data_IF_651476934335
#
_entry.id   IF_651476934335
#
_cell.length_a   1.000
_cell.length_b   1.000
_cell.length_c   1.000
_cell.angle_alpha   90.00
_cell.angle_beta   90.00
_cell.angle_gamma   90.00
#
_symmetry.space_group_name_H-M   'P 1'
#
loop_
_entity.id
_entity.type
_entity.pdbx_description
1 polymer ?
#
# COMPACT_ATOMS: atom_id res chain seq x y z
N UNK A 1 -21.02 0.89 0.43
CA UNK A 1 -21.14 1.50 -1.22
C UNK A 1 -20.08 0.83 -1.94
N UNK A 2 -20.15 0.31 -3.16
CA UNK A 2 -18.82 -0.74 -3.53
C UNK A 2 -18.07 0.42 -4.26
N UNK A 3 -17.05 -0.08 -4.12
CA UNK A 3 -15.81 1.15 -4.71
C UNK A 3 -15.72 0.93 -6.48
N UNK A 4 -15.95 2.11 -7.05
CA UNK A 4 -15.63 1.79 -8.29
C UNK A 4 -14.32 1.93 -9.27
N UNK A 5 -14.59 0.79 -9.71
CA UNK A 5 -13.32 0.75 -10.79
C UNK A 5 -13.05 2.23 -11.63
N UNK A 6 -12.07 2.79 -11.70
CA UNK A 6 -12.03 4.10 -12.43
C UNK A 6 -11.27 3.08 -14.01
N UNK A 7 -10.44 2.39 -13.79
CA UNK A 7 -9.83 1.75 -14.80
C UNK A 7 -9.37 0.40 -14.47
N UNK A 8 -9.09 -0.93 -15.48
CA UNK A 8 -8.44 -1.88 -15.00
C UNK A 8 -6.94 -1.37 -15.79
N UNK A 9 -6.28 -2.04 -14.67
CA UNK A 9 -4.39 -2.24 -15.49
C UNK A 9 -4.77 -3.67 -16.10
N UNK A 10 -4.45 -3.94 -17.20
CA UNK A 10 -4.07 -5.76 -18.14
C UNK A 10 -2.70 -5.57 -17.88
N UNK A 11 -2.45 -7.00 -17.36
CA UNK A 11 -1.08 -7.33 -17.64
C UNK A 11 -1.11 -9.11 -17.89
N UNK A 12 -0.48 -9.24 -18.75
CA UNK A 12 -0.24 -10.87 -19.23
C UNK A 12 0.87 -11.62 -18.12
N UNK A 13 0.62 -12.46 -17.39
CA UNK A 13 1.40 -13.26 -16.48
C UNK A 13 2.45 -14.61 -17.36
N UNK A 14 3.76 -14.86 -16.64
CA UNK A 14 4.51 -15.67 -17.30
C UNK A 14 3.64 -17.19 -17.74
N UNK A 15 2.19 -17.16 -17.70
CA UNK A 15 1.64 -18.54 -18.30
C UNK A 15 0.89 -18.00 -19.32
N UNK A 16 0.92 -17.02 -19.85
CA UNK A 16 0.45 -16.08 -20.33
C UNK A 16 -1.58 -15.51 -20.23
N UNK A 17 -1.31 -15.93 -19.42
CA UNK A 17 -3.44 -15.32 -17.98
C UNK A 17 -3.11 -13.59 -18.42
N UNK A 18 -3.71 -13.08 -18.72
CA UNK A 18 -3.91 -12.17 -18.96
C UNK A 18 -4.93 -11.36 -17.25
N UNK A 19 -4.46 -11.07 -16.44
CA UNK A 19 -4.87 -10.83 -15.45
C UNK A 19 -4.75 -9.15 -15.18
N UNK A 20 -6.19 -8.87 -14.59
CA UNK A 20 -6.97 -7.50 -14.50
C UNK A 20 -6.36 -7.03 -13.00
N UNK A 21 -6.18 -6.26 -12.95
CA UNK A 21 -5.58 -5.58 -11.80
C UNK A 21 -7.03 -4.07 -11.68
N UNK A 22 -7.93 -4.00 -11.18
CA UNK A 22 -8.80 -2.47 -11.16
C UNK A 22 -7.71 -1.82 -9.60
N UNK A 23 -8.05 -0.85 -10.93
CA UNK A 23 -7.77 0.69 -9.79
C UNK A 23 -9.03 1.57 -9.84
N UNK A 24 -8.81 1.94 -8.17
CA UNK A 24 -10.50 2.06 -7.56
C UNK A 24 -10.32 3.69 -7.70
N UNK A 25 -11.04 4.36 -8.19
CA UNK A 25 -11.75 5.42 -8.01
C UNK A 25 -12.44 5.32 -6.50
N UNK A 26 -11.69 6.00 -5.78
CA UNK A 26 -12.30 5.94 -4.55
C UNK A 26 -12.72 7.45 -4.41
N UNK A 27 -13.47 8.00 -4.84
CA UNK A 27 -14.00 9.31 -5.35
C UNK A 27 -13.74 10.39 -4.34
N UNK A 28 -13.93 11.59 -4.79
CA UNK A 28 -13.75 12.69 -3.62
C UNK A 28 -14.32 12.04 -2.37
N UNK A 29 -14.15 12.67 -1.32
CA UNK A 29 -14.38 12.91 0.07
C UNK A 29 -16.14 12.28 0.29
N UNK A 30 -16.95 13.21 -0.87
CA UNK A 30 -18.27 13.37 -0.07
C UNK A 30 -19.02 12.18 -1.52
N UNK A 31 -18.64 11.32 -1.87
CA UNK A 31 -18.69 10.29 -2.83
C UNK A 31 -18.68 8.91 -2.24
N UNK A 32 -18.25 8.65 -1.07
CA UNK A 32 -17.45 7.60 -0.41
C UNK A 32 -16.45 7.54 -0.43
N UNK A 33 -15.54 8.59 -0.85
CA UNK A 33 -14.38 8.81 -1.24
C UNK A 33 -13.36 9.14 0.40
N UNK A 34 -12.08 8.03 -0.22
CA UNK A 34 -11.17 7.94 1.64
C UNK A 34 -10.77 9.29 1.46
N UNK A 35 -11.18 10.04 2.83
CA UNK A 35 -10.79 11.59 3.32
C UNK A 35 -9.24 11.75 2.95
N UNK A 36 -8.36 12.64 2.28
CA UNK A 36 -7.16 13.17 2.51
C UNK A 36 -6.47 13.07 3.62
N UNK A 37 -5.28 12.15 3.60
CA UNK A 37 -4.51 11.77 4.79
C UNK A 37 -5.21 10.12 5.38
N UNK A 38 -5.78 9.73 4.53
CA UNK A 38 -6.34 8.55 4.86
C UNK A 38 -6.14 7.13 4.37
N UNK A 39 -4.43 7.64 4.18
CA UNK A 39 -4.04 6.57 3.15
C UNK A 39 -4.31 5.08 3.40
N UNK A 40 -4.16 5.03 4.94
CA UNK A 40 -4.41 3.22 5.40
C UNK A 40 -5.76 2.95 5.20
N UNK A 41 -6.75 3.56 5.08
CA UNK A 41 -7.91 3.53 4.67
C UNK A 41 -8.17 3.12 3.38
N UNK A 42 -7.06 3.64 1.80
CA UNK A 42 -7.08 2.91 1.16
C UNK A 42 -6.86 1.90 0.92
N UNK A 43 -5.60 1.32 1.21
CA UNK A 43 -4.27 0.53 1.39
C UNK A 43 -5.58 -0.61 1.91
N UNK A 44 -5.86 -0.59 3.11
CA UNK A 44 -6.84 -1.78 3.33
C UNK A 44 -8.14 -1.62 2.52
N UNK A 45 -8.72 -1.04 2.08
CA UNK A 45 -9.95 -1.24 0.94
C UNK A 45 -9.37 -2.03 -0.16
N UNK A 46 -8.61 -2.03 -0.57
CA UNK A 46 -7.77 -2.41 -1.92
C UNK A 46 -7.48 -3.94 -1.74
N UNK A 47 -6.67 -4.23 0.16
CA UNK A 47 -6.27 -5.23 0.01
C UNK A 47 -7.79 -6.40 0.45
N UNK A 48 -8.47 -5.67 1.08
CA UNK A 48 -9.83 -6.34 1.24
C UNK A 48 -10.40 -7.00 -0.21
N UNK A 49 -10.55 -6.26 -0.85
CA UNK A 49 -11.58 -6.27 -2.32
C UNK A 49 -10.74 -7.08 -3.41
N UNK A 50 -9.53 -6.92 -3.25
CA UNK A 50 -8.91 -7.30 -4.37
C UNK A 50 -8.15 -9.04 -3.63
N UNK A 51 -7.52 -9.44 -2.36
CA UNK A 51 -6.41 -10.27 -2.35
C UNK A 51 -7.46 -10.67 -0.39
N UNK A 52 -8.73 -10.09 -0.33
CA UNK A 52 -9.35 -11.08 0.55
C UNK A 52 -9.17 -10.50 2.07
N UNK A 53 -7.58 -9.53 2.10
CA UNK A 53 -6.94 -9.32 3.61
C UNK A 53 -7.65 -8.30 4.25
N UNK A 54 -8.15 -8.87 5.00
CA UNK A 54 -8.97 -8.13 6.45
C UNK A 54 -8.19 -7.48 7.44
N UNK A 55 -7.76 -6.01 7.17
CA UNK A 55 -6.91 -5.33 8.57
C UNK A 55 -7.79 -4.83 8.89
N UNK A 56 -7.78 -3.94 10.33
CA UNK A 56 -8.66 -3.34 10.92
C UNK A 56 -8.65 -2.05 10.72
N UNK A 57 -9.82 -1.08 11.07
CA UNK A 57 -9.45 0.44 11.00
C UNK A 57 -8.00 0.61 11.75
N UNK A 58 -7.31 1.93 11.42
CA UNK A 58 -6.53 2.77 11.73
C UNK A 58 -5.57 3.35 11.36
N UNK A 59 -4.60 3.99 12.02
CA UNK A 59 -3.72 5.31 11.19
C UNK A 59 -2.32 4.20 10.89
N UNK A 60 -2.06 4.71 9.53
CA UNK A 60 -1.00 4.30 9.02
C UNK A 60 0.30 3.32 9.85
N UNK A 61 0.96 4.79 10.69
CA UNK A 61 1.89 4.00 11.71
C UNK A 61 1.63 3.35 12.89
N UNK A 62 0.37 2.68 12.66
CA UNK A 62 -0.06 2.21 14.12
C UNK A 62 -0.04 0.36 13.46
N UNK A 63 -0.33 0.15 12.08
CA UNK A 63 -0.06 -1.13 11.99
C UNK A 63 0.77 -2.01 12.59
N UNK A 64 2.25 -1.76 12.60
CA UNK A 64 3.12 -2.41 13.28
C UNK A 64 3.08 -2.94 14.73
N UNK A 65 1.99 -2.60 15.27
CA UNK A 65 1.57 -2.89 16.83
C UNK A 65 0.84 -4.18 16.24
N UNK A 66 -0.03 -4.19 15.55
CA UNK A 66 -1.18 -5.02 15.01
C UNK A 66 -1.26 -6.06 14.35
N UNK A 67 -0.16 -6.22 13.60
CA UNK A 67 0.58 -6.80 12.19
C UNK A 67 1.53 -7.87 12.43
N UNK A 68 1.76 -8.56 11.59
CA UNK A 68 3.42 -8.99 11.64
C UNK A 68 3.85 -7.74 10.69
N UNK A 69 5.23 -7.33 11.45
CA UNK A 69 5.66 -6.07 10.67
C UNK A 69 6.96 -6.67 10.31
N UNK A 70 7.67 -6.74 9.15
CA UNK A 70 8.88 -6.95 8.86
C UNK A 70 9.92 -5.70 8.68
N UNK A 71 11.12 -5.26 8.53
CA UNK A 71 11.57 -4.39 8.11
C UNK A 71 12.32 -4.37 6.89
N UNK A 72 11.78 -3.22 6.62
CA UNK A 72 12.43 -3.40 4.94
C UNK A 72 13.73 -2.78 4.19
N UNK A 73 14.91 -2.50 4.41
CA UNK A 73 16.43 -1.82 3.96
C UNK A 73 16.29 -1.11 2.65
N UNK A 74 15.40 -1.14 1.85
CA UNK A 74 15.23 -0.91 0.28
C UNK A 74 14.78 -1.67 -0.37
N UNK A 75 14.71 -0.49 -1.83
CA UNK A 75 14.23 -1.83 -3.10
C UNK A 75 14.25 -2.86 -3.59
N UNK A 76 15.99 -3.18 -3.13
CA UNK A 76 16.34 -4.88 -3.55
C UNK A 76 15.89 -5.39 -2.44
N UNK A 77 16.11 -5.17 -1.35
CA UNK A 77 15.44 -5.95 -0.21
C UNK A 77 13.82 -6.24 -0.25
N UNK A 78 13.11 -5.41 -0.73
CA UNK A 78 11.55 -5.74 -1.02
C UNK A 78 11.59 -6.78 -1.78
N UNK A 79 12.46 -6.30 -3.27
CA UNK A 79 12.16 -7.33 -4.17
C UNK A 79 12.89 -8.98 -4.12
N UNK A 80 13.65 -9.55 -2.76
CA UNK A 80 14.30 -10.57 -2.59
C UNK A 80 13.22 -10.88 -1.75
N UNK A 81 12.48 -10.26 -0.47
CA UNK A 81 11.75 -10.81 -0.20
C UNK A 81 10.11 -10.85 -0.69
N UNK A 82 9.89 -10.59 -1.92
CA UNK A 82 9.00 -10.71 -2.58
C UNK A 82 8.97 -12.21 -3.50
N UNK A 83 10.44 -12.37 -4.06
CA UNK A 83 11.12 -13.53 -4.61
C UNK A 83 10.94 -14.57 -3.64
N UNK A 84 11.15 -14.32 -1.83
CA UNK A 84 10.92 -15.39 -1.25
C UNK A 84 9.67 -15.32 -0.63
N UNK A 85 8.86 -15.33 -1.72
CA UNK A 85 7.12 -15.06 -0.58
C UNK A 85 6.63 -14.54 0.58
N UNK A 86 7.90 -13.83 1.43
CA UNK A 86 7.65 -12.84 2.39
C UNK A 86 6.89 -11.94 1.97
N UNK A 87 7.23 -11.54 1.23
CA UNK A 87 6.04 -10.38 0.48
C UNK A 87 5.03 -10.79 -0.34
N UNK A 88 3.91 -10.76 -0.28
CA UNK A 88 2.75 -11.12 -0.90
C UNK A 88 1.37 -10.44 -1.06
N UNK A 89 0.84 -10.18 -2.43
CA UNK A 89 -0.02 -9.30 -2.85
C UNK A 89 -1.29 -9.26 -1.83
N UNK A 90 -1.39 -7.65 -1.66
CA UNK A 90 -2.31 -7.75 -0.54
C UNK A 90 -1.73 -7.34 0.49
N UNK A 91 -0.38 -7.29 1.09
CA UNK A 91 0.09 -7.01 1.86
C UNK A 91 1.00 -5.38 2.38
N UNK A 92 0.45 -4.67 3.07
CA UNK A 92 0.50 -3.30 3.35
C UNK A 92 2.01 -2.54 3.56
N UNK A 93 2.15 -1.91 2.86
CA UNK A 93 3.66 -1.30 2.95
C UNK A 93 3.98 0.20 3.64
N UNK A 94 4.57 0.10 4.52
CA UNK A 94 4.65 1.39 5.40
C UNK A 94 6.14 2.05 4.61
N UNK A 95 5.67 3.43 4.18
CA UNK A 95 6.34 4.30 3.37
C UNK A 95 6.71 5.65 4.09
N UNK A 96 8.10 5.95 4.33
CA UNK A 96 8.74 7.32 4.74
C UNK A 96 8.73 7.96 3.64
N UNK A 97 8.41 9.38 3.85
CA UNK A 97 8.50 10.39 2.73
C UNK A 97 9.23 11.65 3.66
N UNK A 98 10.42 11.78 3.63
CA UNK A 98 11.36 12.82 3.84
C UNK A 98 10.79 14.25 3.83
N UNK A 99 9.90 14.57 3.17
CA UNK A 99 9.61 15.70 2.67
C UNK A 99 8.00 16.17 3.34
N UNK A 100 7.55 15.21 3.97
CA UNK A 100 6.59 15.05 4.77
C UNK A 100 6.26 16.13 5.84
N UNK A 101 5.59 16.87 5.81
CA UNK A 101 4.94 17.83 7.70
C UNK A 101 4.95 17.03 8.95
N UNK A 102 4.58 15.77 8.04
CA UNK A 102 4.39 15.00 9.84
C UNK A 102 5.85 14.53 10.31
N UNK A 103 6.67 14.26 9.85
CA UNK A 103 7.94 13.80 10.21
C UNK A 103 8.13 15.11 11.55
N UNK A 104 8.71 13.85 11.91
CA UNK A 104 9.00 14.30 13.67
C UNK A 104 7.80 15.12 14.66
N UNK A 105 6.83 15.19 13.91
CA UNK A 105 5.63 16.05 15.02
C UNK A 105 4.64 14.23 15.16
N UNK A 106 4.07 13.33 14.11
CA UNK A 106 3.33 12.33 14.20
C UNK A 106 3.90 11.40 15.04
N UNK A 107 3.01 11.36 16.13
CA UNK A 107 2.93 10.01 17.28
C UNK A 107 2.53 8.79 16.87
N UNK A 108 2.90 8.04 17.21
CA UNK A 108 2.53 6.60 17.13
C UNK A 108 1.27 6.05 18.36
N UNK A 109 0.59 5.71 18.62
CA UNK A 109 -0.10 4.70 19.81
C UNK A 109 0.35 4.55 21.25
N UNK A 110 1.85 4.66 20.73
CA UNK A 110 2.49 4.59 22.66
C UNK A 110 3.53 6.13 22.67
N UNK A 111 2.69 6.77 21.45
CA UNK A 111 3.82 8.00 21.82
C UNK A 111 4.95 8.33 21.53
N UNK A 112 5.64 7.61 20.65
CA UNK A 112 6.82 7.20 19.82
C UNK A 112 6.92 8.58 18.24
N UNK A 113 8.39 8.91 18.03
CA UNK A 113 7.76 9.73 16.70
C UNK A 113 7.74 8.65 15.58
N UNK A 114 6.28 8.42 14.60
CA UNK A 114 6.21 7.67 13.74
C UNK A 114 8.07 7.34 12.64
N UNK A 115 8.21 6.01 12.64
CA UNK A 115 8.96 5.89 11.16
C UNK A 115 8.68 6.18 10.05
N UNK A 116 7.20 6.23 10.29
CA UNK A 116 6.49 5.62 8.25
C UNK A 116 5.08 7.06 8.72
N UNK A 117 4.70 7.51 7.43
CA UNK A 117 3.74 8.43 7.53
C UNK A 117 2.54 8.09 6.56
N UNK A 118 2.90 6.95 6.00
CA UNK A 118 2.08 6.70 4.53
C UNK A 118 1.84 5.00 4.44
N UNK A 119 1.22 4.88 3.97
CA UNK A 119 0.65 2.96 3.44
C UNK A 119 0.50 2.99 2.43
N UNK A 120 0.77 2.34 1.35
CA UNK A 120 0.26 1.48 0.37
C UNK A 120 -0.06 -0.37 0.87
N UNK A 121 -0.85 -0.73 -0.68
CA UNK A 121 -0.78 -1.91 -0.69
C UNK A 121 0.07 -2.54 -2.13
N UNK A 122 0.60 -3.54 -1.61
CA UNK A 122 1.70 -4.26 -2.61
C UNK A 122 0.51 -4.77 -3.59
N UNK A 123 0.63 -4.91 -4.95
CA UNK A 123 -0.45 -5.28 -5.45
C UNK A 123 0.21 -6.78 -6.46
N UNK A 124 2.09 -6.78 -6.75
CA UNK A 124 2.54 -7.44 -7.50
C UNK A 124 3.85 -7.14 -8.13
N UNK A 125 4.12 -7.70 -9.20
CA UNK A 125 5.18 -7.12 -10.08
C UNK A 125 4.46 -7.58 -11.25
N UNK A 126 4.93 -6.76 -12.38
CA UNK A 126 4.52 -6.27 -13.85
C UNK A 126 4.94 -7.12 -14.56
N UNK A 127 4.77 -7.06 -15.98
CA UNK A 127 5.67 -7.46 -17.01
C UNK A 127 6.92 -7.38 -17.15
N UNK A 128 6.94 -5.89 -16.55
CA UNK A 128 8.48 -5.50 -16.87
C UNK A 128 9.58 -5.75 -16.18
N UNK A 129 9.13 -6.53 -15.10
CA UNK A 129 9.41 -7.27 -13.39
C UNK A 129 9.76 -5.89 -12.78
N UNK A 130 8.48 -4.55 -12.72
CA UNK A 130 8.17 -3.80 -11.43
C UNK A 130 7.48 -4.21 -10.61
N UNK A 131 8.14 -3.99 -9.04
CA UNK A 131 6.82 -3.93 -7.98
C UNK A 131 5.99 -3.08 -8.40
N UNK A 132 4.55 -3.27 -8.20
CA UNK A 132 3.18 -2.41 -8.42
C UNK A 132 2.63 -1.99 -6.73
N UNK A 133 2.75 -0.86 -6.81
CA UNK A 133 2.04 -0.45 -5.11
C UNK A 133 1.09 0.72 -5.56
N UNK A 134 -0.98 -0.30 -4.86
CA UNK A 134 -1.48 0.76 -4.44
C UNK A 134 -1.74 1.82 -3.31
N UNK A 135 -1.81 3.14 -3.41
CA UNK A 135 -2.01 4.28 -2.35
C UNK A 135 -2.81 5.29 -3.11
N UNK A 136 -3.01 6.09 -1.89
CA UNK A 136 -3.46 7.15 -2.49
C UNK A 136 -2.85 8.76 -2.54
N UNK A 137 -2.71 8.86 -3.67
CA UNK A 137 -1.82 10.14 -3.66
C UNK A 137 -3.05 11.25 -4.22
N UNK A 138 -2.78 12.58 -3.49
CA UNK A 138 -3.56 14.08 -3.32
C UNK A 138 -3.27 14.61 -4.74
N UNK A 139 -3.35 14.09 -5.73
CA UNK A 139 -3.58 15.40 -7.04
C UNK A 139 -4.82 15.36 -8.17
N UNK A 140 -4.87 16.48 -8.46
CA UNK A 140 -5.85 16.82 -9.79
C UNK A 140 -6.44 15.52 -10.33
N UNK A 141 -5.23 14.72 -10.69
CA UNK A 141 -5.63 13.18 -11.43
C UNK A 141 -5.80 11.62 -10.24
N UNK A 142 -5.82 12.27 -9.17
CA UNK A 142 -7.06 10.85 -8.83
C UNK A 142 -5.60 9.82 -7.93
N UNK A 143 -4.83 9.52 -9.07
CA UNK A 143 -4.38 7.77 -8.85
C UNK A 143 -3.03 7.77 -9.01
N UNK A 144 -1.67 8.28 -8.28
CA UNK A 144 -0.37 8.02 -8.80
C UNK A 144 0.03 6.54 -8.34
N UNK A 145 -0.10 5.55 -9.37
CA UNK A 145 0.26 4.65 -9.16
C UNK A 145 2.08 5.08 -9.74
N UNK A 146 2.65 3.99 -8.97
CA UNK A 146 3.98 3.98 -9.11
C UNK A 146 5.03 5.09 -9.30
N UNK A 147 4.80 6.15 -9.91
CA UNK A 147 5.59 7.44 -10.44
C UNK A 147 6.43 8.07 -8.93
N UNK A 148 5.70 8.22 -7.90
CA UNK A 148 6.89 8.70 -6.76
C UNK A 148 7.23 8.13 -6.16
N UNK A 149 6.95 6.51 -5.78
CA UNK A 149 7.76 5.76 -5.66
C UNK A 149 8.86 5.16 -6.31
N UNK A 150 8.65 5.21 -7.91
CA UNK A 150 10.14 5.16 -8.64
C UNK A 150 10.62 6.42 -8.63
N UNK A 151 10.31 8.41 -8.52
CA UNK A 151 11.05 8.89 -8.61
C UNK A 151 12.05 8.94 -7.11
N UNK A 152 11.90 8.12 -5.76
CA UNK A 152 13.33 7.66 -4.81
C UNK A 152 13.06 8.78 -4.30
N UNK A 153 11.98 9.73 -3.78
CA UNK A 153 11.27 10.55 -2.76
C UNK A 153 10.70 9.63 -1.48
N UNK A 154 10.65 8.54 -1.80
CA UNK A 154 9.92 7.56 -0.28
C UNK A 154 10.77 6.62 -0.35
N UNK A 155 10.94 6.22 1.01
CA UNK A 155 11.69 5.03 1.23
C UNK A 155 10.81 4.01 2.46
N UNK A 156 10.96 3.07 1.67
CA UNK A 156 10.20 1.61 2.06
C UNK A 156 10.73 1.23 4.03
N UNK A 157 10.20 0.64 4.92
CA UNK A 157 10.23 0.94 6.24
C UNK A 157 10.02 -0.39 6.70
N UNK A 158 8.55 -0.61 6.03
CA UNK A 158 8.05 -2.23 6.93
C UNK A 158 7.33 -2.44 6.20
N UNK A 159 7.14 -3.55 5.69
CA UNK A 159 6.18 -4.66 5.34
C UNK A 159 5.05 -5.46 6.78
N UNK A 160 3.64 -4.52 6.60
CA UNK A 160 2.56 -5.62 7.76
C UNK A 160 1.60 -6.74 7.02
N UNK A 161 1.49 -7.52 7.70
CA UNK A 161 0.67 -8.83 6.83
C UNK A 161 0.44 -9.27 8.01
N UNK A 162 -1.10 -9.84 7.66
CA UNK A 162 -2.18 -10.68 8.61
C UNK A 162 -1.18 -11.91 9.00
N UNK A 163 -1.65 -11.94 10.46
CA UNK A 163 -0.81 -13.03 10.88
C UNK A 163 -2.06 -14.46 11.01
N UNK A 164 -2.92 -14.19 10.52
CA UNK A 164 -4.09 -15.31 10.24
C UNK A 164 -3.54 -16.14 9.54
N UNK A 165 -2.30 -17.30 9.91
CA UNK A 165 -2.44 -18.55 9.52
C UNK A 165 -3.92 -19.35 9.85
N UNK A 166 -4.46 -19.16 8.96
CA UNK A 166 -5.92 -20.13 8.97
C UNK A 166 -5.49 -20.97 10.42
N UNK A 167 -6.66 -21.14 11.43
CA UNK A 167 -7.32 -22.28 11.97
C UNK A 167 -8.06 -22.62 11.09
#
# INVERSE_FOLDING_TARGET
>A
MNPHVERWIEFENSDGDNIRFPIYKLGPVDEGGVPKGWCAGYARRVANNLFGRNYEPNSAWNFRYEYESIPIEGLRDLRSKFKNKILTPGDLIGLYYPDSELNGVQRDKRGRISTYTHMAVFLGENVNNLLVFGQQVTDLRGIITDIEILREKSKFREIIKDIKISK
#
